data_IF_770527504881
#
_entry.id   IF_770527504881
#
_cell.length_a   1.000
_cell.length_b   1.000
_cell.length_c   1.000
_cell.angle_alpha   90.00
_cell.angle_beta   90.00
_cell.angle_gamma   90.00
#
_symmetry.space_group_name_H-M   'P 1'
#
loop_
_entity.id
_entity.type
_entity.pdbx_description
1 polymer ?
#
# COMPACT_ATOMS: atom_id res chain seq x y z
N UNK A 1 11.85 18.44 18.49
CA UNK A 1 10.94 17.61 17.49
C UNK A 1 10.27 17.61 18.19
N UNK A 2 8.58 18.23 17.69
CA UNK A 2 7.55 17.66 18.59
C UNK A 2 7.10 16.29 17.95
N UNK A 3 7.19 15.86 18.70
CA UNK A 3 6.46 14.50 18.64
C UNK A 3 5.11 14.35 18.72
N UNK A 4 4.02 14.87 17.85
CA UNK A 4 2.98 15.08 17.84
C UNK A 4 2.47 13.94 18.52
N UNK A 5 2.33 13.35 20.16
CA UNK A 5 1.02 12.89 20.52
C UNK A 5 -0.41 12.38 20.13
N UNK A 6 -0.18 12.50 19.02
CA UNK A 6 -1.41 12.12 18.50
C UNK A 6 -1.85 10.46 18.58
N UNK A 7 -3.19 10.34 19.68
CA UNK A 7 -3.93 9.14 19.44
C UNK A 7 -3.76 8.60 18.06
N UNK A 8 -3.34 6.64 18.18
CA UNK A 8 -2.90 5.84 17.55
C UNK A 8 -4.31 5.92 16.46
N UNK A 9 -4.00 6.13 15.04
CA UNK A 9 -5.25 5.81 14.00
C UNK A 9 -4.51 4.79 13.09
N UNK A 10 -4.78 3.89 13.36
CA UNK A 10 -4.09 2.70 13.20
C UNK A 10 -4.69 2.51 11.01
N UNK A 11 -5.85 2.85 11.24
CA UNK A 11 -6.65 2.71 9.49
C UNK A 11 -5.91 4.15 9.02
N UNK A 12 -5.54 5.00 9.22
CA UNK A 12 -5.13 6.32 8.52
C UNK A 12 -3.86 5.98 8.35
N UNK A 13 -3.09 5.84 9.38
CA UNK A 13 -1.95 5.40 9.23
C UNK A 13 -1.58 3.79 8.59
N UNK A 14 -2.10 3.33 7.84
CA UNK A 14 -1.98 2.06 7.07
C UNK A 14 -2.39 2.43 6.12
N UNK A 15 -3.46 3.92 5.35
CA UNK A 15 -3.82 4.19 4.47
C UNK A 15 -2.33 5.55 3.98
N UNK A 16 -1.61 5.56 4.96
CA UNK A 16 -0.80 6.76 4.79
C UNK A 16 0.39 5.89 4.33
N UNK A 17 0.84 4.72 4.72
CA UNK A 17 1.13 3.48 4.65
C UNK A 17 1.02 2.93 2.84
N UNK A 18 0.06 2.51 2.79
CA UNK A 18 -0.44 2.23 1.46
C UNK A 18 0.06 3.59 0.34
N UNK A 19 -0.44 4.60 0.29
CA UNK A 19 -0.04 5.49 -0.39
C UNK A 19 1.72 6.10 -0.62
N UNK A 20 2.47 5.05 -0.09
CA UNK A 20 3.80 5.47 -0.84
C UNK A 20 4.14 4.45 -2.21
N UNK A 21 2.70 3.50 -2.40
CA UNK A 21 2.96 2.46 -4.03
C UNK A 21 2.25 3.07 -4.70
N UNK A 22 1.98 4.74 -4.30
CA UNK A 22 1.61 5.48 -5.68
C UNK A 22 2.46 5.69 -6.80
N UNK A 23 2.24 5.06 -7.76
CA UNK A 23 3.21 5.09 -8.88
C UNK A 23 3.65 6.88 -9.54
N UNK A 24 2.51 7.42 -8.96
CA UNK A 24 2.55 9.23 -9.06
C UNK A 24 3.85 9.91 -7.65
N UNK A 25 3.74 9.46 -7.16
CA UNK A 25 4.34 9.29 -5.67
C UNK A 25 5.91 8.74 -5.50
N UNK A 26 6.23 7.23 -5.84
CA UNK A 26 7.25 6.62 -5.88
C UNK A 26 8.05 6.81 -5.14
N UNK A 27 7.06 6.09 -3.91
CA UNK A 27 7.90 6.35 -2.51
C UNK A 27 8.10 5.16 -1.39
N UNK A 28 7.48 3.94 -2.19
CA UNK A 28 8.11 2.62 -1.53
C UNK A 28 8.80 1.98 -0.89
N UNK A 29 10.48 3.00 -1.56
CA UNK A 29 11.19 2.91 -0.68
C UNK A 29 11.80 3.46 0.49
N UNK A 30 10.45 4.16 0.68
CA UNK A 30 10.46 5.27 2.29
C UNK A 30 9.69 4.74 2.99
N UNK A 31 9.02 2.96 2.43
CA UNK A 31 7.97 2.36 3.84
C UNK A 31 8.86 2.35 5.16
N UNK A 32 9.72 2.22 5.35
CA UNK A 32 10.56 1.50 6.37
C UNK A 32 11.07 2.95 7.03
N UNK A 33 11.57 3.93 6.51
CA UNK A 33 11.69 5.27 6.59
C UNK A 33 10.15 6.11 7.47
N UNK A 34 9.28 5.87 6.92
CA UNK A 34 8.00 6.36 7.32
C UNK A 34 7.47 5.49 8.77
N UNK A 35 7.99 4.50 8.71
CA UNK A 35 7.72 3.47 10.44
C UNK A 35 8.73 3.76 11.07
N UNK A 36 9.65 4.29 10.76
CA UNK A 36 11.10 4.34 11.90
C UNK A 36 11.05 5.47 13.07
N UNK A 37 9.78 6.68 12.96
CA UNK A 37 9.78 7.45 14.14
C UNK A 37 8.61 6.71 15.15
N UNK A 38 7.55 5.36 14.33
CA UNK A 38 6.41 4.82 15.25
C UNK A 38 6.84 4.56 16.22
N UNK A 39 6.31 4.76 17.23
CA UNK A 39 6.59 3.53 18.55
C UNK A 39 6.18 2.30 18.41
N UNK A 40 6.90 0.92 18.68
CA UNK A 40 6.53 -0.08 18.62
C UNK A 40 5.04 -0.46 18.91
N UNK A 41 4.10 -0.20 19.65
CA UNK A 41 2.65 0.12 20.25
C UNK A 41 1.74 0.78 19.19
N UNK A 42 2.34 1.27 18.53
CA UNK A 42 1.76 2.38 16.96
C UNK A 42 1.94 1.31 15.95
N UNK A 43 3.37 0.85 15.83
CA UNK A 43 3.82 -0.40 14.71
C UNK A 43 2.71 -1.22 14.81
N UNK A 44 2.52 -1.78 16.02
CA UNK A 44 1.91 -3.12 16.05
C UNK A 44 0.44 -3.04 16.35
N UNK A 45 -0.32 -1.87 16.27
CA UNK A 45 -1.79 -1.23 15.54
C UNK A 45 -1.95 -1.10 14.29
N UNK A 46 -1.01 -0.67 13.60
CA UNK A 46 -1.17 -0.76 11.99
C UNK A 46 -1.29 -2.32 11.34
N UNK A 47 0.15 -3.08 11.91
CA UNK A 47 0.14 -4.36 11.39
C UNK A 47 -0.81 -5.10 11.91
N UNK A 48 -1.87 -5.38 12.73
CA UNK A 48 -2.94 -5.63 13.11
C UNK A 48 -4.33 -4.82 12.62
N UNK A 49 -4.52 -4.11 11.90
CA UNK A 49 -5.22 -3.41 11.42
C UNK A 49 -5.17 -3.55 9.90
N UNK A 50 -3.59 -3.89 9.55
CA UNK A 50 -3.06 -4.68 7.91
C UNK A 50 -3.54 -6.28 8.02
N UNK A 51 -3.59 -6.99 9.15
CA UNK A 51 -3.49 -8.45 9.12
C UNK A 51 -5.12 -8.08 9.49
N UNK A 52 -6.28 -7.82 9.78
CA UNK A 52 -7.55 -7.56 9.65
C UNK A 52 -8.02 -7.22 8.15
N UNK A 53 -7.97 -6.43 7.90
CA UNK A 53 -7.90 -6.26 6.46
C UNK A 53 -7.79 -7.48 5.66
N UNK A 54 -6.48 -7.75 5.58
CA UNK A 54 -5.88 -8.80 4.45
C UNK A 54 -7.13 -10.37 5.02
N UNK A 55 -7.49 -10.24 6.25
CA UNK A 55 -8.18 -11.89 6.50
C UNK A 55 -9.47 -11.78 6.19
N UNK A 56 -10.35 -10.33 6.53
CA UNK A 56 -11.70 -9.92 5.90
C UNK A 56 -11.67 -9.54 4.71
N UNK A 57 -10.72 -9.76 3.52
CA UNK A 57 -10.59 -9.64 2.09
C UNK A 57 -10.98 -8.21 2.00
N UNK A 58 -11.14 -7.08 2.46
CA UNK A 58 -10.82 -5.63 2.27
C UNK A 58 -9.89 -5.03 1.19
N UNK A 59 -8.82 -6.04 1.17
CA UNK A 59 -7.67 -5.59 0.50
C UNK A 59 -7.90 -6.10 -0.97
N UNK A 60 -8.86 -5.66 -2.40
CA UNK A 60 -9.11 -6.07 -3.26
C UNK A 60 -8.65 -5.10 -4.23
N UNK A 61 -9.05 -5.35 -5.52
CA UNK A 61 -8.42 -4.27 -7.09
C UNK A 61 -8.97 -2.78 -6.62
N UNK A 62 -10.21 -2.81 -5.98
CA UNK A 62 -10.26 -1.11 -5.67
C UNK A 62 -9.08 -0.49 -5.07
N UNK A 63 -9.21 -1.18 -3.91
CA UNK A 63 -8.10 -0.94 -2.84
C UNK A 63 -6.91 -0.52 -3.85
N UNK A 64 -6.12 -1.32 -3.94
CA UNK A 64 -4.98 -2.01 -5.17
C UNK A 64 -5.12 0.09 -6.12
N UNK A 65 -6.35 0.07 -6.42
CA UNK A 65 -6.63 1.18 -7.74
C UNK A 65 -5.76 2.95 -6.61
N UNK A 66 -6.81 2.61 -4.98
CA UNK A 66 -6.71 3.80 -4.55
C UNK A 66 -5.50 3.84 -4.14
N UNK A 67 -4.57 2.70 -3.59
CA UNK A 67 -3.16 2.67 -2.96
C UNK A 67 -1.90 3.40 -4.28
N UNK A 68 -2.37 2.57 -5.03
CA UNK A 68 -1.31 2.67 -6.21
C UNK A 68 -1.26 3.85 -7.49
N UNK A 69 -2.81 4.25 -7.79
CA UNK A 69 -3.26 4.65 -8.86
C UNK A 69 -3.01 3.43 -10.11
N UNK A 70 -2.91 2.55 -9.80
CA UNK A 70 -3.08 1.58 -10.95
C UNK A 70 -4.28 0.45 -11.42
N UNK A 71 -4.71 -0.34 -11.96
CA UNK A 71 -5.58 -1.68 -12.29
C UNK A 71 -5.06 -2.81 -12.03
N UNK A 72 -5.56 -3.83 -11.50
CA UNK A 72 -4.96 -5.16 -11.76
C UNK A 72 -6.41 -5.69 -11.46
N UNK A 73 -6.31 -7.38 -11.42
CA UNK A 73 -7.51 -7.89 -10.82
C UNK A 73 -7.07 -8.59 -9.54
N UNK A 74 -8.25 -8.85 -9.13
CA UNK A 74 -8.45 -9.50 -7.75
C UNK A 74 -7.18 -10.04 -7.10
N UNK A 75 -6.58 -11.13 -7.85
CA UNK A 75 -5.67 -11.86 -7.51
C UNK A 75 -4.43 -11.40 -6.85
N UNK A 76 -4.64 -10.58 -7.76
CA UNK A 76 -2.55 -10.37 -8.19
C UNK A 76 -2.87 -8.48 -6.84
N UNK A 77 -3.92 -8.04 -7.20
CA UNK A 77 -4.71 -7.02 -6.17
C UNK A 77 -3.90 -7.82 -4.59
N UNK A 78 -4.28 -9.06 -4.28
CA UNK A 78 -4.21 -9.46 -3.01
C UNK A 78 -3.31 -10.22 -2.63
N UNK A 79 -2.22 -10.82 -3.77
CA UNK A 79 -0.60 -10.69 -3.74
C UNK A 79 0.01 -9.54 -3.09
N UNK A 80 0.05 -8.67 -3.98
CA UNK A 80 0.73 -7.26 -4.06
C UNK A 80 0.30 -6.83 -1.95
N UNK A 81 -0.93 -7.05 -1.68
CA UNK A 81 -1.01 -6.71 -0.21
C UNK A 81 -0.59 -7.48 0.37
N UNK A 82 -0.29 -8.65 0.55
CA UNK A 82 0.64 -9.70 0.83
C UNK A 82 2.46 -9.69 0.90
N UNK A 83 2.66 -9.35 -0.07
CA UNK A 83 3.75 -8.88 0.02
C UNK A 83 4.07 -7.30 0.48
N UNK A 84 3.30 -6.66 0.03
CA UNK A 84 3.24 -5.07 1.30
C UNK A 84 3.41 -5.39 2.57
N UNK A 85 2.72 -6.19 3.19
CA UNK A 85 2.49 -6.32 4.66
C UNK A 85 4.02 -7.26 5.07
N UNK A 86 4.49 -8.00 4.17
CA UNK A 86 6.27 -8.75 3.76
C UNK A 86 6.87 -7.64 4.08
N UNK A 87 7.27 -6.76 3.10
CA UNK A 87 7.87 -5.60 3.21
C UNK A 87 8.36 -4.61 4.24
N UNK A 88 6.85 -4.61 5.00
CA UNK A 88 6.74 -3.72 6.09
C UNK A 88 6.74 -4.11 7.62
N UNK A 89 6.35 -5.57 7.68
CA UNK A 89 6.50 -6.04 8.90
C UNK A 89 7.30 -6.82 9.44
N UNK A 90 7.93 -7.58 7.86
CA UNK A 90 8.36 -9.37 7.87
C UNK A 90 9.91 -9.45 7.59
N UNK A 91 10.30 -7.85 6.71
CA UNK A 91 11.47 -8.16 6.24
C UNK A 91 11.63 -8.82 5.00
N UNK A 92 10.52 -8.54 4.45
CA UNK A 92 10.08 -8.92 2.57
C UNK A 92 10.90 -7.99 1.99
N UNK A 93 10.56 -8.56 0.90
CA UNK A 93 11.35 -7.21 -0.39
C UNK A 93 10.96 -6.31 -1.10
N UNK A 94 11.02 -5.47 -1.29
CA UNK A 94 9.95 -4.33 -1.68
C UNK A 94 9.11 -4.91 -3.12
N UNK A 95 7.70 -4.98 -2.98
CA UNK A 95 7.07 -4.77 -4.19
C UNK A 95 6.89 -3.69 -5.40
N UNK A 96 7.47 -4.11 -6.66
CA UNK A 96 7.28 -3.01 -7.53
C UNK A 96 5.71 -3.38 -8.39
N UNK A 97 5.30 -2.29 -7.92
CA UNK A 97 3.46 -1.88 -8.47
C UNK A 97 3.64 -2.75 -10.02
N UNK A 98 4.87 -2.29 -10.72
CA UNK A 98 4.81 -3.06 -12.09
C UNK A 98 4.06 -4.42 -12.56
N UNK A 99 4.79 -4.94 -11.50
CA UNK A 99 4.86 -6.49 -11.51
C UNK A 99 3.26 -7.09 -11.54
N UNK A 100 2.42 -6.33 -10.59
CA UNK A 100 0.89 -6.85 -10.73
C UNK A 100 0.17 -5.70 -11.62
N UNK A 101 0.77 -5.25 -12.45
CA UNK A 101 -0.39 -4.40 -13.44
C UNK A 101 -1.28 -5.60 -14.03
N UNK A 102 -2.13 -5.29 -14.35
CA UNK A 102 -2.84 -6.17 -15.57
C UNK A 102 -2.40 -4.79 -17.10
N UNK A 103 -2.42 -5.99 -17.61
CA UNK A 103 -1.78 -5.77 -19.50
C UNK A 103 -2.78 -5.24 -20.18
N UNK A 104 -4.54 -5.87 -19.76
CA UNK A 104 -5.10 -5.44 -20.42
C UNK A 104 -5.78 -3.85 -20.13
N UNK A 105 -5.38 -3.42 -19.00
CA UNK A 105 -5.73 -1.95 -18.76
C UNK A 105 -4.53 -0.86 -19.51
N UNK A 106 -3.33 -1.51 -19.54
CA UNK A 106 -2.59 -0.78 -20.20
C UNK A 106 -2.80 0.01 -21.78
N UNK A 107 -3.66 -0.36 -22.06
CA UNK A 107 -4.89 -0.06 -23.28
C UNK A 107 -5.48 1.13 -23.23
N UNK A 108 -6.62 1.13 -21.76
CA UNK A 108 -7.27 1.97 -21.70
C UNK A 108 -6.91 3.65 -21.30
N UNK A 109 -5.60 3.91 -21.04
CA UNK A 109 -4.82 5.07 -20.93
C UNK A 109 -4.37 5.61 -21.79
N UNK A 110 -3.98 5.08 -22.76
CA UNK A 110 -3.04 5.92 -24.03
C UNK A 110 -4.31 6.46 -25.06
N UNK A 111 -5.55 5.82 -24.92
CA UNK A 111 -6.51 6.45 -25.90
C UNK A 111 -7.09 7.41 -25.65
N UNK A 112 -7.23 8.37 -24.43
CA UNK A 112 -7.80 9.41 -23.95
C UNK A 112 -7.25 10.34 -24.42
N UNK A 113 -6.12 10.79 -24.93
CA UNK A 113 -5.02 11.94 -25.56
C UNK A 113 -5.12 11.72 -26.74
N UNK A 114 -6.37 11.79 -27.35
CA UNK A 114 -6.40 12.53 -29.02
C UNK A 114 -7.69 12.82 -29.83
N UNK A 115 -8.08 13.61 -29.11
CA UNK A 115 -9.55 14.83 -29.79
C UNK A 115 -9.03 14.71 -31.05
#
# INVERSE_FOLDING_TARGET
MNIMNLAPRPQKDLEDLLGHFNVNVAMSHKVTKYLAPFPASRKEAIRQEFELKLKENRLGAAEFYSATACSTHEEEARQFFRDVYAYAFEGGEEPDVGDYLSREYHAATVNRRNP
#
